data_IF_250687230190
#
_entry.id   IF_250687230190
#
_cell.length_a   1.000
_cell.length_b   1.000
_cell.length_c   1.000
_cell.angle_alpha   90.00
_cell.angle_beta   90.00
_cell.angle_gamma   90.00
#
_symmetry.space_group_name_H-M   'P 1'
#
loop_
_entity.id
_entity.type
_entity.pdbx_description
1 polymer ?
#
# COMPACT_ATOMS: atom_id res chain seq x y z
N UNK A 1 0.30 16.20 -10.26
CA UNK A 1 -0.27 15.21 -10.08
C UNK A 1 -1.67 15.39 -11.14
N UNK A 2 -1.78 14.62 -12.78
CA UNK A 2 -2.97 14.62 -13.60
C UNK A 2 -4.03 14.40 -12.63
N UNK A 3 -3.94 12.65 -12.20
CA UNK A 3 -4.82 11.64 -11.66
C UNK A 3 -5.64 11.81 -10.68
N UNK A 4 -4.98 12.84 -9.34
CA UNK A 4 -5.75 13.47 -8.42
C UNK A 4 -7.05 14.37 -8.61
N UNK A 5 -6.78 14.85 -9.54
CA UNK A 5 -7.41 15.83 -10.72
C UNK A 5 -8.53 14.97 -11.05
N UNK A 6 -8.57 14.42 -12.07
CA UNK A 6 -8.91 13.41 -12.99
C UNK A 6 -10.15 12.43 -11.64
N UNK A 7 -9.94 11.84 -10.55
CA UNK A 7 -10.20 11.47 -9.74
C UNK A 7 -11.67 12.59 -8.98
N UNK A 8 -10.95 13.44 -8.52
CA UNK A 8 -11.74 14.50 -8.19
C UNK A 8 -13.34 15.22 -8.70
N UNK A 9 -12.84 14.76 -10.11
CA UNK A 9 -13.87 15.96 -11.29
C UNK A 9 -14.68 14.75 -10.97
N UNK A 10 -14.92 13.32 -11.36
CA UNK A 10 -15.64 12.37 -11.35
C UNK A 10 -16.34 11.82 -9.96
N UNK A 11 -15.54 12.33 -8.70
CA UNK A 11 -15.82 12.08 -7.44
C UNK A 11 -16.89 13.45 -7.21
N UNK A 12 -16.77 14.20 -7.36
CA UNK A 12 -17.75 15.89 -7.39
C UNK A 12 -18.99 15.54 -8.91
N UNK A 13 -18.57 15.19 -10.02
CA UNK A 13 -20.02 15.19 -10.73
C UNK A 13 -20.93 13.88 -9.79
N UNK A 14 -20.49 12.80 -9.47
CA UNK A 14 -20.70 11.62 -8.98
C UNK A 14 -21.67 12.29 -7.52
N UNK A 15 -21.11 12.87 -6.67
CA UNK A 15 -21.85 13.24 -5.45
C UNK A 15 -22.90 14.64 -5.97
N UNK A 16 -22.79 15.47 -6.76
CA UNK A 16 -23.86 16.26 -7.25
C UNK A 16 -24.81 15.57 -7.83
N UNK A 17 -24.83 14.24 -8.97
CA UNK A 17 -25.76 13.79 -9.03
C UNK A 17 -26.42 13.04 -8.18
N UNK A 18 -26.48 12.73 -7.01
CA UNK A 18 -26.27 12.28 -5.73
C UNK A 18 -27.41 13.52 -4.64
N UNK A 19 -27.04 13.83 -4.81
CA UNK A 19 -27.19 15.35 -3.54
C UNK A 19 -26.59 14.99 -2.21
N UNK A 20 -25.18 14.62 -2.66
CA UNK A 20 -23.86 14.03 -1.58
C UNK A 20 -23.89 15.22 -1.03
N UNK A 21 -23.01 15.02 -0.49
CA UNK A 21 -21.10 15.64 0.54
C UNK A 21 -20.22 14.95 0.08
N UNK A 22 -19.14 15.61 -0.31
CA UNK A 22 -17.99 15.55 0.02
C UNK A 22 -17.39 15.03 1.16
N UNK A 23 -17.38 13.30 1.08
CA UNK A 23 -16.35 12.78 2.00
C UNK A 23 -14.64 13.30 2.29
N UNK A 24 -14.12 13.99 3.47
CA UNK A 24 -12.61 14.08 3.23
C UNK A 24 -11.92 12.98 3.07
N UNK A 25 -12.26 11.95 4.08
CA UNK A 25 -12.04 9.91 4.25
C UNK A 25 -11.97 9.65 2.27
N UNK A 26 -13.02 9.71 2.23
CA UNK A 26 -12.92 9.05 0.39
C UNK A 26 -11.50 9.73 -0.33
N UNK A 27 -11.85 11.27 -0.49
CA UNK A 27 -10.52 11.76 -0.85
C UNK A 27 -9.01 11.40 -0.43
N UNK A 28 -8.84 11.23 1.19
CA UNK A 28 -7.63 10.82 1.44
C UNK A 28 -7.45 9.37 1.11
N UNK A 29 -8.72 8.56 1.15
CA UNK A 29 -8.44 7.16 0.75
C UNK A 29 -7.94 6.84 -0.64
N UNK A 30 -8.93 7.69 -1.76
CA UNK A 30 -8.72 7.65 -3.02
C UNK A 30 -6.92 7.81 -2.98
N UNK A 31 -6.52 9.00 -3.04
CA UNK A 31 -5.34 9.93 -2.99
C UNK A 31 -4.07 8.93 -2.55
N UNK A 32 -4.38 7.85 -1.18
CA UNK A 32 -3.42 6.75 -1.00
C UNK A 32 -3.46 5.84 -2.17
N UNK A 33 -4.69 4.97 -2.60
CA UNK A 33 -4.62 4.23 -4.17
C UNK A 33 -3.83 4.26 -4.62
N UNK A 34 -4.21 5.89 -5.38
CA UNK A 34 -3.23 6.39 -6.69
C UNK A 34 -2.26 6.53 -6.16
N UNK A 35 -1.61 6.91 -4.89
CA UNK A 35 0.01 7.22 -4.36
C UNK A 35 0.95 5.81 -4.82
N UNK A 36 -0.19 4.77 -3.92
CA UNK A 36 0.19 3.41 -3.99
C UNK A 36 0.85 2.64 -5.12
N UNK A 37 0.19 3.00 -6.40
CA UNK A 37 0.23 2.86 -7.42
C UNK A 37 0.87 3.76 -8.66
N UNK A 38 1.05 4.67 -8.35
CA UNK A 38 1.83 5.75 -9.23
C UNK A 38 2.83 5.80 -9.03
N UNK A 39 4.02 4.79 -9.08
CA UNK A 39 5.54 4.62 -8.57
C UNK A 39 6.25 5.21 -10.27
N UNK A 40 7.26 6.09 -9.89
CA UNK A 40 8.68 6.82 -11.00
C UNK A 40 9.79 5.85 -10.29
N UNK A 41 9.71 5.05 -11.55
CA UNK A 41 11.39 4.78 -11.08
C UNK A 41 11.81 4.19 -12.41
N UNK A 42 12.91 3.16 -12.98
CA UNK A 42 13.09 2.50 -14.14
C UNK A 42 12.54 1.08 -13.91
N UNK A 43 11.74 1.23 -15.10
CA UNK A 43 10.90 -0.35 -14.39
C UNK A 43 12.05 -1.88 -15.68
N UNK A 44 13.22 -0.92 -16.42
CA UNK A 44 13.60 -2.17 -16.66
C UNK A 44 15.03 -2.69 -15.43
N UNK A 45 15.31 -1.47 -14.51
CA UNK A 45 16.17 -1.97 -13.48
C UNK A 45 14.75 -2.23 -12.54
N UNK A 46 13.90 -1.74 -12.32
CA UNK A 46 12.76 -2.50 -11.24
C UNK A 46 13.13 -1.79 -10.09
N UNK A 47 13.20 -0.58 -10.21
CA UNK A 47 14.16 0.51 -8.89
C UNK A 47 13.61 1.73 -9.53
N UNK A 48 13.23 2.47 -8.06
CA UNK A 48 13.13 3.82 -8.10
C UNK A 48 14.14 4.66 -8.35
N UNK A 49 13.93 5.99 -7.96
CA UNK A 49 15.74 7.13 -8.44
C UNK A 49 16.33 7.12 -7.13
N UNK A 50 16.07 6.36 -6.21
CA UNK A 50 17.39 6.09 -4.61
C UNK A 50 17.39 4.42 -5.27
N UNK A 51 17.24 3.41 -5.62
CA UNK A 51 17.58 2.26 -5.91
C UNK A 51 16.96 1.64 -5.38
N UNK A 52 15.88 1.81 -4.35
CA UNK A 52 15.00 0.79 -3.76
C UNK A 52 13.99 0.03 -4.70
N UNK A 53 13.51 -1.24 -4.73
CA UNK A 53 12.73 -1.95 -5.47
C UNK A 53 11.28 -0.81 -5.54
N UNK A 54 10.81 -1.13 -7.05
CA UNK A 54 9.54 -0.79 -7.40
C UNK A 54 8.56 -1.10 -6.52
N UNK A 55 7.46 -0.44 -5.60
CA UNK A 55 6.51 -1.48 -5.11
C UNK A 55 5.50 -1.15 -5.43
N UNK A 56 4.66 -2.17 -5.62
CA UNK A 56 3.39 -1.48 -5.79
C UNK A 56 2.26 -2.47 -4.97
N UNK A 57 0.64 -1.80 -4.75
CA UNK A 57 0.15 -2.34 -4.38
C UNK A 57 -1.38 -2.90 -4.43
N UNK A 58 -1.76 -4.34 -4.41
CA UNK A 58 -2.80 -5.11 -5.11
C UNK A 58 -3.93 -4.77 -3.57
N UNK A 59 -5.37 -4.75 -4.33
CA UNK A 59 -6.26 -4.27 -3.45
C UNK A 59 -7.50 -4.97 -3.51
N UNK A 60 -8.10 -5.78 -2.88
CA UNK A 60 -8.65 -7.19 -2.75
C UNK A 60 -9.70 -6.72 -2.35
N UNK A 61 -11.09 -6.74 -2.75
CA UNK A 61 -12.61 -6.78 -1.72
C UNK A 61 -12.95 -8.15 -1.55
N UNK A 62 -13.16 -8.28 -0.04
CA UNK A 62 -13.75 -9.07 0.17
C UNK A 62 -15.05 -9.41 0.77
N UNK A 63 -15.43 -10.38 0.94
CA UNK A 63 -17.02 -10.89 0.91
C UNK A 63 -17.70 -9.62 1.73
N UNK A 64 -18.90 -8.49 1.58
CA UNK A 64 -19.90 -7.91 2.71
C UNK A 64 -20.14 -8.95 3.62
N UNK A 65 -20.21 -8.38 4.62
CA UNK A 65 -20.48 -8.90 5.90
C UNK A 65 -21.36 -7.38 6.69
N UNK A 66 -22.16 -7.86 7.20
CA UNK A 66 -22.92 -7.24 7.75
C UNK A 66 -23.09 -5.89 7.18
N UNK A 67 -23.70 -6.06 5.86
CA UNK A 67 -23.35 -4.74 4.77
C UNK A 67 -22.31 -3.87 5.22
N UNK A 68 -20.61 -4.41 5.16
CA UNK A 68 -19.76 -3.66 5.13
C UNK A 68 -18.51 -4.34 4.32
N UNK A 69 -18.56 -3.56 3.18
CA UNK A 69 -17.66 -3.99 2.34
C UNK A 69 -16.27 -3.93 2.51
N UNK A 70 -15.37 -4.60 2.64
CA UNK A 70 -14.05 -3.93 3.48
C UNK A 70 -12.84 -4.70 2.26
N UNK A 71 -11.92 -4.14 2.53
CA UNK A 71 -10.37 -4.28 1.19
C UNK A 71 -9.23 -4.68 1.91
N UNK A 72 -8.78 -6.00 1.47
CA UNK A 72 -7.33 -6.09 1.80
C UNK A 72 -6.26 -5.18 0.81
N UNK A 73 -5.02 -4.91 1.66
CA UNK A 73 -4.21 -4.34 0.44
C UNK A 73 -2.98 -5.53 0.80
N UNK A 74 -2.04 -5.92 -0.18
CA UNK A 74 -1.33 -6.74 -0.33
C UNK A 74 0.07 -5.71 -1.23
N UNK A 75 1.15 -6.03 -0.79
CA UNK A 75 2.28 -5.20 -1.57
C UNK A 75 3.02 -6.43 -2.46
N UNK A 76 3.70 -5.69 -3.25
CA UNK A 76 5.01 -6.43 -4.30
C UNK A 76 5.32 -6.12 -4.71
N UNK A 77 6.74 -6.09 -4.99
CA UNK A 77 7.22 -5.82 -6.00
C UNK A 77 7.45 -5.18 -7.22
N UNK A 78 7.99 -4.74 -8.15
CA UNK A 78 7.69 -5.34 -10.01
C UNK A 78 8.51 -6.13 -10.08
N UNK A 79 9.85 -7.19 -9.09
CA UNK A 79 10.42 -8.19 -9.69
C UNK A 79 8.91 -9.25 -9.28
N UNK A 80 8.92 -9.42 -8.32
CA UNK A 80 7.88 -10.39 -7.63
C UNK A 80 6.33 -10.62 -8.71
N UNK A 81 5.31 -9.37 -9.27
CA UNK A 81 5.05 -9.40 -10.50
C UNK A 81 5.55 -9.84 -11.61
N UNK A 82 6.80 -9.28 -11.96
CA UNK A 82 6.63 -10.12 -13.46
C UNK A 82 7.30 -12.06 -12.88
N UNK A 83 7.74 -12.35 -12.21
CA UNK A 83 8.62 -13.76 -12.06
C UNK A 83 7.52 -14.57 -11.08
N UNK A 84 6.14 -13.74 -10.89
CA UNK A 84 5.29 -14.57 -10.04
C UNK A 84 5.95 -15.33 -8.58
N UNK A 85 6.66 -14.14 -8.15
CA UNK A 85 6.78 -14.15 -6.54
C UNK A 85 5.76 -14.12 -5.47
N UNK A 86 6.52 -14.03 -4.00
CA UNK A 86 5.59 -13.89 -2.99
C UNK A 86 5.51 -12.08 -2.77
N UNK A 87 4.21 -12.48 -2.10
CA UNK A 87 3.94 -10.55 -1.73
C UNK A 87 4.68 -10.32 -0.31
N UNK A 88 5.07 -9.29 -0.32
CA UNK A 88 5.85 -8.53 0.71
C UNK A 88 5.08 -8.50 2.34
N UNK A 89 3.87 -8.87 2.00
CA UNK A 89 3.06 -9.00 3.61
C UNK A 89 3.42 -10.37 4.04
N UNK A 90 4.06 -10.07 5.32
CA UNK A 90 4.69 -10.60 5.76
C UNK A 90 6.56 -11.73 6.06
N UNK A 91 6.79 -10.20 4.83
CA UNK A 91 8.26 -10.49 4.58
C UNK A 91 8.36 -9.05 5.57
N UNK A 92 10.00 -9.07 5.91
CA UNK A 92 10.79 -7.92 6.67
C UNK A 92 10.86 -6.98 5.29
N UNK A 93 10.42 -5.53 6.03
CA UNK A 93 10.95 -4.08 4.91
C UNK A 93 12.37 -4.27 4.94
N UNK A 94 12.76 -5.04 3.55
CA UNK A 94 14.30 -4.15 3.65
C UNK A 94 14.37 -3.04 2.82
N UNK A 95 14.60 -2.02 4.19
CA UNK A 95 14.39 -0.92 3.81
C UNK A 95 14.15 0.60 4.80
N UNK A 96 14.83 -0.19 5.88
CA UNK A 96 14.98 0.71 7.11
C UNK A 96 16.52 0.53 7.42
N UNK A 97 17.92 1.04 6.89
CA UNK A 97 18.95 1.38 7.39
C UNK A 97 18.88 1.25 8.62
N UNK A 98 19.45 -0.17 9.43
CA UNK A 98 19.42 -0.21 10.70
C UNK A 98 20.48 0.46 11.12
N UNK A 99 20.16 1.38 12.00
CA UNK A 99 21.54 2.06 12.83
C UNK A 99 22.46 0.66 13.01
N UNK A 100 23.50 0.63 12.64
CA UNK A 100 24.89 -0.31 12.75
C UNK A 100 25.40 -0.10 13.94
N UNK A 101 24.77 -0.68 15.18
CA UNK A 101 25.47 -1.07 16.28
C UNK A 101 26.91 -1.37 16.08
N UNK A 102 27.48 -0.41 16.16
CA UNK A 102 29.32 -0.57 15.96
C UNK A 102 30.48 -1.73 16.90
N UNK A 103 29.74 -1.98 17.80
CA UNK A 103 30.07 -3.14 18.80
C UNK A 103 29.27 -4.72 18.57
N UNK A 104 28.56 -4.65 17.80
CA UNK A 104 27.74 -6.20 17.57
C UNK A 104 28.48 -7.04 16.96
N UNK A 105 29.42 -7.56 16.83
CA UNK A 105 29.77 -8.89 16.18
C UNK A 105 28.73 -10.19 17.02
N UNK A 106 27.76 -9.92 15.67
CA UNK A 106 27.52 -11.74 15.47
C UNK A 106 26.22 -11.90 14.59
N UNK A 107 26.74 -12.21 13.05
CA UNK A 107 25.58 -12.34 12.31
C UNK A 107 24.72 -12.74 12.06
N UNK A 108 23.43 -12.27 13.23
CA UNK A 108 21.78 -13.02 13.22
C UNK A 108 21.17 -12.05 12.82
N UNK A 109 21.13 -11.77 11.34
CA UNK A 109 19.70 -11.10 10.70
C UNK A 109 18.63 -11.04 11.30
N UNK A 110 17.81 -10.47 12.55
CA UNK A 110 16.91 -11.24 13.45
C UNK A 110 15.49 -10.23 12.24
N UNK A 111 14.89 -11.32 11.88
CA UNK A 111 13.86 -11.19 11.02
C UNK A 111 12.97 -10.50 11.90
N UNK A 112 13.03 -8.65 11.77
CA UNK A 112 11.63 -8.15 12.66
C UNK A 112 10.61 -8.70 12.51
N UNK A 113 9.41 -8.26 12.78
CA UNK A 113 8.39 -9.04 13.51
C UNK A 113 7.62 -8.62 12.05
N UNK A 114 7.09 -9.81 11.21
CA UNK A 114 6.13 -10.09 9.98
C UNK A 114 5.04 -8.92 10.19
N UNK A 115 4.81 -8.30 9.04
CA UNK A 115 3.58 -7.23 9.16
C UNK A 115 2.60 -6.98 7.84
N UNK A 116 1.95 -7.03 7.98
CA UNK A 116 0.55 -6.91 6.97
C UNK A 116 -0.40 -5.62 7.58
N UNK A 117 -0.90 -5.31 6.07
CA UNK A 117 -1.90 -4.35 6.19
C UNK A 117 -3.18 -5.09 6.87
N UNK A 118 -3.53 -3.99 7.81
CA UNK A 118 -5.55 -4.41 8.07
C UNK A 118 -6.47 -4.12 7.53
N UNK A 119 -6.99 -5.73 7.46
CA UNK A 119 -8.83 -5.09 6.39
C UNK A 119 -9.11 -4.30 6.77
N UNK A 120 -9.71 -3.35 5.83
CA UNK A 120 -10.29 -1.96 6.38
C UNK A 120 -11.82 -1.81 5.47
N UNK A 121 -12.46 -0.51 5.51
CA UNK A 121 -13.63 -0.12 4.85
C UNK A 121 -12.95 0.40 3.72
N UNK A 122 -13.43 0.48 2.89
CA UNK A 122 -12.99 1.60 1.63
C UNK A 122 -12.44 3.07 1.91
N UNK A 123 -13.11 3.52 2.76
CA UNK A 123 -13.17 5.01 3.12
C UNK A 123 -12.20 5.25 4.66
N UNK A 124 -11.55 4.07 5.00
CA UNK A 124 -10.25 4.06 6.19
C UNK A 124 -9.57 4.00 5.34
N UNK A 125 -9.13 3.49 4.15
CA UNK A 125 -7.75 3.25 3.73
C UNK A 125 -6.68 3.98 3.80
N UNK A 126 -7.24 5.07 4.00
CA UNK A 126 -6.04 6.30 4.41
C UNK A 126 -5.26 6.30 6.09
N UNK A 127 -5.63 5.65 6.55
CA UNK A 127 -5.01 5.02 8.01
C UNK A 127 -3.54 4.28 7.76
N UNK A 128 -3.61 3.51 6.63
CA UNK A 128 -2.63 2.65 6.48
C UNK A 128 -2.66 1.54 7.68
N UNK A 129 -3.48 1.10 8.60
CA UNK A 129 -2.72 0.45 9.57
C UNK A 129 -2.39 -1.02 9.02
N UNK A 130 -1.38 -1.62 9.69
CA UNK A 130 -0.86 -2.38 9.97
C UNK A 130 -1.27 -3.43 11.06
N UNK A 131 -1.34 -4.90 10.99
CA UNK A 131 -1.04 -5.95 11.94
C UNK A 131 0.04 -6.85 12.04
N UNK A 132 0.32 -7.28 13.12
CA UNK A 132 1.62 -8.23 13.25
C UNK A 132 0.67 -9.68 13.13
N UNK A 133 1.85 -10.29 12.17
CA UNK A 133 1.67 -11.58 11.56
C UNK A 133 2.24 -12.72 12.90
N UNK A 134 1.01 -12.90 13.81
CA UNK A 134 2.00 -14.02 14.44
C UNK A 134 2.42 -15.45 13.65
N UNK A 135 2.96 -15.56 14.06
CA UNK A 135 3.98 -17.26 13.47
C UNK A 135 3.31 -18.33 14.09
#
# INVERSE_FOLDING_TARGET
>A
MRMYHIFSQYYFQAIRKWNGEGSRKVNSSAMTIIAANMQQGDAIKKTTRDGSPIIFSEWKLLPVINGVQKVQRTEYTLDSIINGGEPLDGSTPSGKVEQLNLFGFDDEVDEGPKRRFKSCKLVDIYKEEMEEVKS
#
